data_IF_341878042047
#
_entry.id   IF_341878042047
#
_cell.length_a   1.000
_cell.length_b   1.000
_cell.length_c   1.000
_cell.angle_alpha   90.00
_cell.angle_beta   90.00
_cell.angle_gamma   90.00
#
_symmetry.space_group_name_H-M   'P 1'
#
loop_
_entity.id
_entity.type
_entity.pdbx_description
1 polymer ?
#
# COMPACT_ATOMS: atom_id res chain seq x y z
N UNK A 1 -39.27 -16.64 4.44
CA UNK A 1 -37.84 -15.44 4.55
C UNK A 1 -37.20 -15.38 3.36
N UNK A 2 -36.59 -14.22 2.88
CA UNK A 2 -35.84 -14.36 1.46
C UNK A 2 -34.23 -14.43 2.01
N UNK A 3 -34.12 -15.95 1.62
CA UNK A 3 -32.18 -16.49 1.59
C UNK A 3 -31.62 -15.57 1.41
N UNK A 4 -30.65 -14.71 1.85
CA UNK A 4 -29.57 -14.09 1.61
C UNK A 4 -28.36 -14.59 1.22
N UNK A 5 -28.20 -14.97 0.30
CA UNK A 5 -27.03 -15.57 -0.49
C UNK A 5 -25.93 -14.30 -0.20
N UNK A 6 -25.06 -15.23 0.73
CA UNK A 6 -23.83 -13.89 1.33
C UNK A 6 -22.88 -14.17 0.45
N UNK A 7 -22.49 -13.53 -0.57
CA UNK A 7 -21.98 -13.06 -2.13
C UNK A 7 -20.91 -12.33 -1.42
N UNK A 8 -19.44 -12.99 -1.78
CA UNK A 8 -18.33 -12.76 -1.09
C UNK A 8 -17.30 -12.17 -2.83
N UNK A 9 -17.18 -11.25 -2.85
CA UNK A 9 -16.08 -10.58 -4.35
C UNK A 9 -14.99 -9.88 -3.60
N UNK A 10 -13.39 -10.92 -4.24
CA UNK A 10 -12.02 -10.93 -3.89
C UNK A 10 -11.08 -9.82 -5.11
N UNK A 11 -10.86 -8.87 -4.43
CA UNK A 11 -9.89 -8.49 -5.70
C UNK A 11 -8.82 -8.02 -5.28
N UNK A 12 -7.76 -8.91 -5.93
CA UNK A 12 -5.76 -8.15 -5.24
C UNK A 12 -5.14 -7.09 -6.05
N UNK A 13 -4.89 -6.01 -5.19
CA UNK A 13 -4.12 -4.75 -5.76
C UNK A 13 -2.57 -5.36 -5.07
N UNK A 14 -1.60 -4.77 -6.24
CA UNK A 14 -0.19 -3.94 -4.94
C UNK A 14 -0.16 -2.94 -4.84
N UNK A 15 1.06 -2.89 -3.71
CA UNK A 15 1.61 -1.64 -3.06
C UNK A 15 2.87 -1.79 -2.87
N UNK A 16 3.53 -0.96 -4.06
CA UNK A 16 4.89 -1.11 -3.91
C UNK A 16 5.66 -0.27 -4.26
N UNK A 17 6.87 0.20 -3.86
CA UNK A 17 7.82 0.93 -4.56
C UNK A 17 9.48 0.48 -4.83
N UNK A 18 9.78 1.54 -5.70
CA UNK A 18 11.32 1.17 -6.19
C UNK A 18 11.95 2.51 -5.62
N UNK A 19 13.62 2.33 -5.15
CA UNK A 19 14.33 3.73 -4.61
C UNK A 19 15.71 2.94 -5.09
N UNK A 20 16.19 4.13 -5.85
CA UNK A 20 17.71 4.17 -6.33
C UNK A 20 18.37 5.25 -5.58
N UNK A 21 19.68 5.18 -4.97
CA UNK A 21 20.71 5.96 -4.86
C UNK A 21 20.85 6.84 -5.95
N UNK A 22 21.05 8.11 -6.26
CA UNK A 22 21.91 9.33 -6.71
C UNK A 22 23.47 9.01 -6.42
N UNK A 23 23.97 9.68 -7.70
CA UNK A 23 24.96 9.06 -8.13
C UNK A 23 25.90 10.32 -7.30
N UNK A 24 24.87 11.58 -6.98
CA UNK A 24 25.63 12.82 -5.86
C UNK A 24 24.60 13.25 -5.46
N UNK A 25 24.68 13.95 -4.17
CA UNK A 25 23.08 14.36 -3.67
C UNK A 25 22.94 15.24 -4.39
N UNK A 26 21.43 15.93 -4.40
CA UNK A 26 20.82 17.06 -4.79
C UNK A 26 21.67 18.36 -4.12
N UNK A 27 21.09 19.75 -4.64
CA UNK A 27 21.31 20.82 -3.89
C UNK A 27 20.41 20.75 -2.52
N UNK A 28 19.15 20.49 -2.49
CA UNK A 28 18.87 20.30 -1.28
C UNK A 28 19.25 19.03 -0.30
N UNK A 29 20.39 18.18 -0.67
CA UNK A 29 20.55 17.05 -0.20
C UNK A 29 20.18 15.85 0.00
N UNK A 30 19.05 15.92 -0.73
CA UNK A 30 18.29 14.50 -0.99
C UNK A 30 19.62 13.21 -1.77
N UNK A 31 19.13 12.17 -1.05
CA UNK A 31 20.35 10.89 -1.36
C UNK A 31 19.80 9.91 -2.43
N UNK A 32 18.69 10.39 -2.56
CA UNK A 32 17.62 9.00 -3.52
C UNK A 32 16.24 9.61 -4.35
N UNK A 33 16.61 8.81 -5.00
CA UNK A 33 15.17 8.81 -6.45
C UNK A 33 13.95 8.00 -6.18
N UNK A 34 12.65 7.90 -5.67
CA UNK A 34 11.97 7.12 -5.23
C UNK A 34 10.65 7.06 -6.06
N UNK A 35 10.07 6.17 -5.75
CA UNK A 35 8.93 6.11 -6.90
C UNK A 35 7.73 5.01 -6.29
N UNK A 36 6.84 5.46 -5.52
CA UNK A 36 5.66 4.48 -5.15
C UNK A 36 4.48 4.55 -5.87
N UNK A 37 4.33 2.83 -5.49
CA UNK A 37 2.91 2.90 -6.64
C UNK A 37 1.68 1.99 -6.16
N UNK A 38 0.64 2.44 -6.94
CA UNK A 38 -0.65 1.43 -6.45
C UNK A 38 -0.95 1.00 -7.89
N UNK A 39 -1.23 -0.43 -7.97
CA UNK A 39 -1.98 -1.30 -9.15
C UNK A 39 -2.92 -2.27 -8.88
N UNK A 40 -3.01 -3.03 -9.90
CA UNK A 40 -3.68 -4.10 -9.99
C UNK A 40 -2.81 -5.53 -10.22
N UNK A 41 -2.96 -6.32 -9.61
CA UNK A 41 -2.03 -7.76 -9.61
C UNK A 41 -2.27 -8.07 -11.37
N UNK A 42 -1.36 -8.41 -11.88
CA UNK A 42 -1.46 -8.92 -13.11
C UNK A 42 -1.67 -7.68 -14.28
N UNK A 43 -1.65 -6.97 -13.99
CA UNK A 43 -2.03 -6.03 -15.01
C UNK A 43 -3.83 -5.53 -15.35
N UNK A 44 -4.09 -6.03 -13.81
CA UNK A 44 -5.94 -5.79 -13.47
C UNK A 44 -6.22 -4.39 -13.31
N UNK A 45 -7.05 -4.17 -14.21
CA UNK A 45 -7.41 -2.51 -14.00
C UNK A 45 -8.48 -1.66 -13.35
N UNK A 46 -7.47 -1.41 -11.71
CA UNK A 46 -8.11 -1.42 -10.91
C UNK A 46 -8.89 0.05 -10.59
N UNK A 47 -8.67 0.89 -11.92
CA UNK A 47 -9.41 2.36 -12.29
C UNK A 47 -11.24 1.75 -12.83
N UNK A 48 -11.43 0.77 -12.80
CA UNK A 48 -13.11 0.21 -12.59
C UNK A 48 -13.89 0.45 -11.42
N UNK A 49 -12.88 0.19 -9.90
CA UNK A 49 -13.36 0.52 -8.81
C UNK A 49 -12.75 0.96 -8.01
N UNK A 50 -12.05 1.81 -8.12
CA UNK A 50 -10.89 2.88 -7.70
C UNK A 50 -11.29 4.07 -8.50
N UNK A 51 -11.78 4.98 -7.26
CA UNK A 51 -11.95 6.56 -7.64
C UNK A 51 -10.74 7.41 -7.55
N UNK A 52 -10.04 7.30 -6.65
CA UNK A 52 -8.73 7.98 -7.15
C UNK A 52 -7.59 7.00 -5.50
N UNK A 53 -6.91 7.37 -5.57
CA UNK A 53 -5.33 7.32 -4.92
C UNK A 53 -4.46 8.09 -3.87
N UNK A 54 -4.97 8.36 -2.66
CA UNK A 54 -4.37 9.27 -1.86
C UNK A 54 -2.93 8.86 -1.20
N UNK A 55 -1.75 9.55 -1.65
CA UNK A 55 -1.13 9.21 -0.98
C UNK A 55 -0.35 10.43 0.09
N UNK A 56 0.03 9.98 1.08
CA UNK A 56 0.20 11.40 2.18
C UNK A 56 1.50 11.21 3.07
N UNK A 57 2.18 11.66 1.78
CA UNK A 57 3.76 12.24 2.20
C UNK A 57 4.63 12.77 3.46
N UNK A 58 5.38 12.33 3.70
CA UNK A 58 5.98 13.34 5.15
C UNK A 58 5.72 15.10 4.57
N UNK A 59 5.67 15.67 5.85
CA UNK A 59 5.22 17.23 5.87
C UNK A 59 5.97 17.93 5.55
N UNK A 60 7.46 17.42 5.61
CA UNK A 60 8.34 18.24 4.66
C UNK A 60 8.06 18.19 3.44
N UNK A 61 8.03 17.26 2.54
CA UNK A 61 7.28 17.44 1.42
C UNK A 61 6.61 18.38 0.77
N UNK A 62 6.82 19.24 -0.13
CA UNK A 62 5.68 20.24 -0.73
C UNK A 62 5.14 19.50 -1.31
N UNK A 63 3.10 20.17 -1.00
CA UNK A 63 2.19 19.64 -1.17
C UNK A 63 2.00 17.68 -1.46
N UNK A 64 2.02 17.93 0.14
CA UNK A 64 2.37 16.32 0.86
C UNK A 64 1.33 15.26 0.71
N UNK A 65 0.27 16.28 0.28
CA UNK A 65 -1.13 15.07 -0.20
C UNK A 65 -1.01 14.89 -1.78
N UNK A 66 -1.07 14.08 -2.02
CA UNK A 66 -1.00 13.51 -3.30
C UNK A 66 -2.05 12.81 -3.99
N UNK A 67 -3.16 13.41 -4.23
CA UNK A 67 -4.38 12.79 -4.60
C UNK A 67 -4.04 12.60 -6.51
N UNK A 68 -3.94 11.13 -6.73
CA UNK A 68 -4.22 10.64 -8.08
C UNK A 68 -5.71 9.67 -8.89
N UNK A 69 -6.97 10.57 -9.44
CA UNK A 69 -7.89 10.11 -9.67
C UNK A 69 -8.01 9.15 -11.08
N UNK A 70 -7.12 9.29 -11.59
CA UNK A 70 -6.35 8.33 -12.65
C UNK A 70 -4.94 7.59 -12.97
N UNK A 71 -5.53 6.16 -13.25
CA UNK A 71 -3.90 5.60 -13.54
C UNK A 71 -2.91 6.33 -14.40
N UNK A 72 -1.78 5.82 -14.34
CA UNK A 72 -1.19 5.08 -12.90
C UNK A 72 -0.78 5.70 -11.80
N UNK A 73 -1.06 4.99 -10.97
CA UNK A 73 -1.14 5.35 -9.18
C UNK A 73 -0.21 5.37 -9.20
N UNK A 74 0.93 6.23 -9.46
CA UNK A 74 2.26 6.49 -8.70
C UNK A 74 2.89 8.00 -8.39
N UNK A 75 3.41 7.99 -7.38
CA UNK A 75 4.13 9.72 -7.12
C UNK A 75 5.76 9.08 -6.88
N UNK A 76 6.57 9.75 -7.93
CA UNK A 76 7.66 10.02 -8.36
C UNK A 76 8.35 11.40 -7.19
N UNK A 77 9.41 11.16 -6.83
CA UNK A 77 9.89 11.97 -5.48
C UNK A 77 11.41 11.97 -4.92
N UNK A 78 12.31 13.13 -4.88
CA UNK A 78 13.68 12.51 -4.41
C UNK A 78 13.72 13.20 -2.74
N UNK A 79 14.09 12.32 -2.05
CA UNK A 79 14.60 11.94 -0.47
C UNK A 79 15.75 11.62 0.66
N UNK A 80 15.79 11.79 1.30
CA UNK A 80 16.83 11.39 1.96
C UNK A 80 16.66 10.38 3.38
N UNK A 81 15.25 10.09 3.54
CA UNK A 81 15.21 8.79 4.91
C UNK A 81 13.49 8.39 4.23
N UNK A 82 13.72 7.09 4.69
CA UNK A 82 12.60 6.38 4.82
C UNK A 82 11.38 6.83 5.65
N UNK A 83 10.47 6.27 5.35
CA UNK A 83 8.73 6.73 6.54
C UNK A 83 7.69 6.09 6.42
N UNK A 84 6.75 5.75 7.16
CA UNK A 84 5.21 5.28 6.94
C UNK A 84 4.84 6.40 6.37
N UNK A 85 4.01 6.06 5.10
CA UNK A 85 3.36 6.33 4.10
C UNK A 85 2.06 6.22 4.18
N UNK A 86 0.77 6.72 4.46
CA UNK A 86 -0.46 6.36 4.97
C UNK A 86 -0.76 6.42 2.90
N UNK A 87 -1.46 5.52 2.68
CA UNK A 87 -1.59 5.40 1.50
C UNK A 87 -3.69 4.90 1.33
N UNK A 88 -4.57 5.98 0.81
CA UNK A 88 -5.60 5.94 1.11
C UNK A 88 -6.75 5.53 -0.62
N UNK A 89 -7.07 5.04 -0.11
CA UNK A 89 -8.02 3.87 -2.00
C UNK A 89 -8.88 4.59 -1.95
N UNK A 90 -9.64 5.73 -2.48
CA UNK A 90 -10.71 5.84 -2.41
C UNK A 90 -11.90 5.26 -3.64
N UNK A 91 -12.81 4.42 -2.75
CA UNK A 91 -13.70 3.03 -4.08
C UNK A 91 -14.67 3.88 -4.67
N UNK A 92 -15.03 3.57 -5.67
CA UNK A 92 -16.36 4.11 -6.36
C UNK A 92 -17.74 3.23 -6.12
N UNK A 93 -17.57 2.73 -4.77
CA UNK A 93 -18.62 2.32 -3.78
C UNK A 93 -19.00 3.59 -3.07
N UNK A 94 -20.79 3.47 -3.04
CA UNK A 94 -21.80 4.32 -2.43
C UNK A 94 -22.07 4.00 -1.05
N UNK A 95 -21.99 2.85 -1.12
CA UNK A 95 -22.17 1.86 0.73
C UNK A 95 -20.21 2.19 1.85
N UNK A 96 -20.43 1.87 2.20
CA UNK A 96 -19.67 1.80 3.55
C UNK A 96 -18.44 0.30 3.61
N UNK A 97 -17.34 0.35 3.16
CA UNK A 97 -16.56 1.30 3.05
C UNK A 97 -16.60 1.94 1.62
N UNK A 98 -16.08 3.48 1.92
CA UNK A 98 -15.95 4.34 0.66
C UNK A 98 -14.22 4.30 0.91
N UNK A 99 -13.93 3.86 1.67
CA UNK A 99 -12.26 4.02 1.31
C UNK A 99 -11.45 2.91 2.48
N UNK A 100 -10.32 2.34 1.47
CA UNK A 100 -9.36 1.76 2.34
C UNK A 100 -8.39 2.48 2.50
N UNK A 101 -7.41 2.25 3.60
CA UNK A 101 -6.26 3.02 4.20
C UNK A 101 -5.01 2.08 4.20
N UNK A 102 -3.85 2.03 3.99
CA UNK A 102 -3.15 1.26 4.28
C UNK A 102 -1.66 2.58 4.24
N UNK A 103 -1.33 1.62 6.08
CA UNK A 103 -0.01 2.25 6.24
C UNK A 103 1.34 1.26 5.19
N UNK A 104 2.11 2.04 4.74
CA UNK A 104 2.79 1.54 3.76
C UNK A 104 4.52 2.03 4.33
N UNK A 105 5.26 1.26 4.77
CA UNK A 105 6.58 1.49 4.63
C UNK A 105 7.60 1.36 3.19
N UNK A 106 7.80 2.77 3.29
CA UNK A 106 8.65 3.27 2.53
C UNK A 106 10.16 3.51 3.26
N UNK A 107 11.03 2.28 3.05
CA UNK A 107 12.28 2.58 3.65
C UNK A 107 13.37 2.49 2.31
N UNK A 108 14.45 3.46 2.71
CA UNK A 108 15.64 3.58 1.95
C UNK A 108 16.87 2.54 2.16
N UNK A 109 17.50 2.43 1.45
CA UNK A 109 18.40 1.56 1.60
C UNK A 109 19.67 2.46 2.21
N UNK A 110 21.04 2.01 2.24
CA UNK A 110 22.57 2.61 2.90
C UNK A 110 22.99 2.84 1.44
N UNK A 111 24.12 3.77 1.30
CA UNK A 111 25.28 3.85 -0.14
C UNK A 111 25.29 2.48 -0.76
N UNK A 112 25.96 1.86 -1.77
CA UNK A 112 26.35 0.98 -2.21
C UNK A 112 25.38 -0.24 -2.03
N UNK A 113 24.03 -0.45 -1.73
CA UNK A 113 23.20 -1.48 -1.57
C UNK A 113 22.65 -0.85 -3.10
N UNK A 114 22.13 -2.80 -3.55
CA UNK A 114 21.16 -3.04 -4.79
C UNK A 114 19.72 -1.45 -5.00
N UNK A 115 19.07 -1.53 -6.11
CA UNK A 115 18.19 -0.33 -5.46
C UNK A 115 16.87 -1.06 -5.48
N UNK A 116 15.72 -0.57 -4.57
CA UNK A 116 14.72 -1.02 -4.05
C UNK A 116 13.66 -1.47 -5.04
N UNK A 117 13.53 -2.53 -5.37
CA UNK A 117 12.23 -2.94 -5.76
C UNK A 117 11.45 -3.43 -4.90
N UNK A 118 10.31 -2.87 -3.77
CA UNK A 118 9.54 -4.02 -2.96
C UNK A 118 8.05 -3.74 -3.33
N UNK A 119 7.69 -5.25 -3.24
CA UNK A 119 5.79 -4.77 -3.19
C UNK A 119 5.42 -6.02 -2.48
N UNK A 120 4.03 -5.31 -2.45
CA UNK A 120 3.48 -6.50 -1.24
C UNK A 120 1.49 -6.40 -1.98
N UNK A 121 1.34 -7.69 -1.88
CA UNK A 121 -0.29 -7.35 -2.39
C UNK A 121 -0.89 -7.57 -1.46
N UNK A 122 -2.50 -6.99 -1.44
CA UNK A 122 -3.26 -7.01 -0.82
C UNK A 122 -4.45 -7.44 -1.30
N UNK A 123 -5.31 -8.45 -0.52
CA UNK A 123 -6.70 -9.08 -1.04
C UNK A 123 -7.53 -8.63 -0.45
N UNK A 124 -8.37 -7.75 -0.71
CA UNK A 124 -9.36 -6.71 -0.63
C UNK A 124 -10.58 -8.06 -0.73
N UNK A 125 -11.42 -7.80 0.58
CA UNK A 125 -12.86 -8.63 0.53
C UNK A 125 -14.10 -7.80 0.54
N UNK A 126 -14.69 -7.64 -0.11
CA UNK A 126 -16.28 -7.37 -0.01
C UNK A 126 -17.46 -8.06 0.24
N UNK A 127 -18.03 -7.80 1.30
CA UNK A 127 -19.13 -8.72 1.46
C UNK A 127 -20.71 -8.23 0.75
N UNK A 128 -21.45 -8.89 0.21
CA UNK A 128 -22.56 -8.82 -0.25
C UNK A 128 -22.29 -6.75 -0.86
N UNK A 129 -21.51 -6.79 -1.79
CA UNK A 129 -21.87 -5.34 -2.64
C UNK A 129 -22.91 -5.24 -3.20
N UNK A 130 -23.27 -3.90 -3.63
CA UNK A 130 -24.53 -3.85 -4.41
C UNK A 130 -24.12 -4.16 -5.72
N UNK A 131 -25.17 -4.09 -6.51
CA UNK A 131 -24.51 -5.01 -7.94
C UNK A 131 -23.88 -3.89 -8.71
N UNK A 132 -23.85 -2.69 -8.56
CA UNK A 132 -23.48 -1.53 -9.51
C UNK A 132 -21.64 -1.63 -9.38
N UNK A 133 -21.29 -1.76 -7.69
CA UNK A 133 -19.78 -1.83 -7.39
C UNK A 133 -19.81 -3.58 -7.29
N UNK A 134 -20.14 -4.45 -7.48
CA UNK A 134 -19.83 -5.87 -7.78
C UNK A 134 -19.41 -6.11 -9.15
N UNK A 135 -20.14 -5.60 -9.84
CA UNK A 135 -19.86 -5.35 -11.54
C UNK A 135 -18.34 -4.89 -11.62
N UNK A 136 -18.20 -3.54 -10.80
CA UNK A 136 -17.06 -2.73 -10.77
C UNK A 136 -15.60 -3.96 -10.65
N UNK A 137 -16.43 -4.77 -9.68
CA UNK A 137 -15.02 -5.16 -9.03
C UNK A 137 -14.41 -6.53 -9.87
N UNK A 138 -15.46 -7.11 -10.84
CA UNK A 138 -15.55 -8.59 -11.60
C UNK A 138 -14.86 -7.37 -12.55
N UNK A 139 -15.08 -6.85 -12.90
CA UNK A 139 -14.48 -6.12 -14.32
C UNK A 139 -12.66 -6.12 -13.86
N UNK A 140 -12.72 -5.48 -12.87
CA UNK A 140 -11.05 -5.33 -12.55
C UNK A 140 -10.41 -6.68 -12.30
N UNK A 141 -10.75 -7.94 -12.46
CA UNK A 141 -10.74 -9.45 -12.01
C UNK A 141 -10.47 -9.72 -10.79
N UNK A 142 -12.12 -9.14 -10.00
CA UNK A 142 -12.57 -9.99 -8.85
C UNK A 142 -12.96 -11.36 -9.01
N UNK A 143 -12.56 -11.98 -7.79
CA UNK A 143 -13.76 -13.29 -7.75
C UNK A 143 -14.22 -13.47 -7.27
N UNK A 144 -15.62 -13.72 -7.35
CA UNK A 144 -16.62 -14.03 -6.56
C UNK A 144 -17.04 -15.32 -6.00
N UNK A 145 -17.22 -15.43 -4.68
CA UNK A 145 -17.45 -16.92 -3.98
C UNK A 145 -19.13 -16.56 -3.51
N UNK A 146 -19.14 -17.81 -3.67
CA UNK A 146 -20.58 -18.26 -3.33
C UNK A 146 -20.94 -18.80 -1.75
N UNK A 147 -20.88 -18.82 -0.95
CA UNK A 147 -20.98 -19.32 0.35
C UNK A 147 -22.54 -19.78 0.45
N UNK A 148 -22.38 -21.41 0.12
CA UNK A 148 -23.56 -22.38 -0.16
C UNK A 148 -23.22 -23.02 1.66
N UNK A 149 -24.07 -22.10 2.15
CA UNK A 149 -24.39 -23.36 3.48
C UNK A 149 -24.50 -24.89 2.88
N UNK A 150 -23.26 -25.90 3.20
CA UNK A 150 -23.64 -27.49 3.27
C UNK A 150 -24.70 -27.62 4.41
N UNK A 151 -25.75 -27.80 4.21
CA UNK A 151 -26.83 -28.42 4.98
C UNK A 151 -26.54 -30.28 4.62
N UNK A 152 -25.75 -30.72 5.81
CA UNK A 152 -25.68 -31.88 5.72
C UNK A 152 -27.06 -32.44 5.73
N UNK A 153 -27.51 -33.72 4.69
CA UNK A 153 -28.57 -34.55 4.44
C UNK A 153 -27.60 -35.49 3.75
N UNK A 154 -27.83 -36.37 4.20
CA UNK A 154 -27.30 -38.08 4.34
C UNK A 154 -28.59 -38.54 2.97
N UNK A 155 -27.94 -39.16 1.91
CA UNK A 155 -28.90 -39.73 1.35
C UNK A 155 -28.06 -41.07 0.30
N UNK A 156 -28.35 -42.14 1.50
CA UNK A 156 -27.49 -43.38 0.18
C UNK A 156 -28.12 -43.05 -1.40
N UNK A 157 -27.01 -43.29 -1.75
CA UNK A 157 -27.40 -44.43 -3.47
C UNK A 157 -26.12 -45.18 -3.51
N UNK A 158 -26.73 -46.59 -3.90
CA UNK A 158 -26.58 -48.02 -4.27
C UNK A 158 -26.14 -48.31 -5.40
N UNK A 159 -25.58 -49.12 -5.65
CA UNK A 159 -24.59 -50.11 -6.96
C UNK A 159 -25.13 -50.26 -8.01
N UNK A 160 -24.56 -49.92 -9.29
CA UNK A 160 -24.69 -51.04 -10.41
C UNK A 160 -24.71 -49.88 -11.51
N UNK A 161 -23.32 -50.55 -12.27
CA UNK A 161 -23.22 -51.02 -13.49
C UNK A 161 -24.05 -50.44 -14.74
N UNK A 162 -22.92 -50.38 -15.80
CA UNK A 162 -22.35 -51.13 -16.70
C UNK A 162 -22.03 -49.84 -17.84
N UNK A 163 -21.10 -49.74 -18.94
CA UNK A 163 -20.06 -51.05 -19.67
C UNK A 163 -18.86 -50.53 -20.21
N UNK A 164 -17.99 -50.88 -20.57
CA UNK A 164 -17.13 -50.99 -21.68
C UNK A 164 -16.54 -49.50 -21.94
N UNK A 165 -14.86 -49.74 -22.49
CA UNK A 165 -13.86 -50.34 -22.38
C UNK A 165 -12.67 -49.95 -23.15
N UNK A 166 -11.19 -50.01 -22.78
CA UNK A 166 -10.33 -49.89 -23.42
C UNK A 166 -9.15 -50.32 -22.63
N UNK A 167 -8.10 -51.03 -22.43
CA UNK A 167 -7.14 -51.38 -22.67
C UNK A 167 -5.94 -50.31 -21.83
N UNK A 168 -5.07 -50.72 -20.80
CA UNK A 168 -3.91 -51.41 -21.32
C UNK A 168 -2.88 -51.32 -20.02
N UNK A 169 -2.50 -52.36 -19.77
CA UNK A 169 -1.53 -53.27 -18.40
C UNK A 169 -0.48 -52.25 -18.54
N UNK A 170 0.31 -52.04 -17.50
CA UNK A 170 1.54 -52.43 -16.61
C UNK A 170 1.82 -51.98 -15.19
N UNK A 171 2.25 -53.13 -15.08
CA UNK A 171 2.32 -53.60 -13.53
C UNK A 171 3.91 -52.48 -13.33
N UNK A 172 4.01 -51.83 -11.97
CA UNK A 172 4.84 -52.73 -10.68
C UNK A 172 4.77 -51.98 -9.52
N UNK A 173 5.17 -53.41 -8.64
CA UNK A 173 4.58 -53.35 -7.15
C UNK A 173 5.36 -52.97 -6.22
N UNK A 174 4.94 -51.89 -5.12
CA UNK A 174 5.46 -51.67 -4.04
C UNK A 174 5.73 -52.61 -2.59
N UNK A 175 6.18 -52.83 -2.17
CA UNK A 175 6.21 -53.73 -1.24
C UNK A 175 7.34 -53.59 0.13
N UNK A 176 7.36 -52.92 0.89
CA UNK A 176 7.71 -52.53 2.49
C UNK A 176 9.84 -52.91 2.34
N UNK A 177 9.63 -51.81 3.20
CA UNK A 177 10.26 -52.43 4.29
C UNK A 177 10.83 -50.91 5.22
N UNK A 178 10.69 -51.15 6.54
CA UNK A 178 11.32 -50.83 7.91
C UNK A 178 12.72 -50.22 8.17
N UNK A 179 12.81 -49.16 9.23
CA UNK A 179 13.83 -49.42 10.53
C UNK A 179 14.02 -47.96 10.53
N UNK A 180 13.71 -47.41 11.61
CA UNK A 180 14.07 -47.11 12.81
C UNK A 180 15.38 -46.33 13.31
N UNK A 181 14.68 -45.11 14.15
CA UNK A 181 15.46 -45.20 15.08
C UNK A 181 15.13 -43.74 16.10
N UNK A 182 15.00 -43.59 17.27
CA UNK A 182 14.12 -43.30 18.05
C UNK A 182 15.31 -42.10 19.01
N UNK A 183 14.78 -41.15 19.72
CA UNK A 183 14.75 -41.11 21.22
C UNK A 183 14.04 -39.35 21.13
N UNK A 184 13.58 -39.07 21.85
CA UNK A 184 13.33 -39.46 23.84
C UNK A 184 13.64 -37.59 24.02
N UNK A 185 12.88 -36.94 24.60
CA UNK A 185 11.70 -36.46 25.44
C UNK A 185 11.97 -35.09 26.12
N UNK A 186 10.81 -35.08 26.71
CA UNK A 186 10.45 -33.82 28.05
C UNK A 186 10.59 -32.12 27.50
N UNK A 187 9.57 -31.61 27.21
CA UNK A 187 8.57 -30.80 28.44
C UNK A 187 9.20 -30.30 29.52
N UNK A 188 9.09 -28.63 30.06
CA UNK A 188 9.08 -28.18 31.13
C UNK A 188 8.74 -26.91 30.75
N UNK A 189 7.69 -26.07 31.66
CA UNK A 189 6.83 -25.22 32.05
C UNK A 189 7.64 -23.95 32.26
N UNK A 190 6.80 -22.78 32.49
CA UNK A 190 6.76 -21.47 32.92
C UNK A 190 7.74 -21.13 34.48
N UNK A 191 8.19 -20.18 34.64
CA UNK A 191 7.81 -19.22 35.75
C UNK A 191 8.50 -17.90 35.16
N UNK A 192 7.97 -17.18 35.82
CA UNK A 192 7.97 -15.43 35.80
C UNK A 192 9.22 -15.10 37.13
N UNK A 193 9.75 -13.61 37.08
CA UNK A 193 9.74 -12.71 38.12
C UNK A 193 10.66 -11.67 37.98
N UNK A 194 10.24 -10.74 38.45
CA UNK A 194 10.65 -9.32 38.26
C UNK A 194 12.33 -9.27 39.05
N UNK A 195 13.22 -8.12 38.17
CA UNK A 195 13.91 -7.26 39.45
C UNK A 195 14.74 -5.67 38.92
N UNK A 196 14.17 -4.70 39.86
CA UNK A 196 14.68 -3.26 40.24
C UNK A 196 15.87 -2.59 39.24
N UNK A 197 15.25 -1.47 38.52
CA UNK A 197 15.36 -0.17 39.59
C UNK A 197 16.93 0.15 40.09
N UNK A 198 17.34 0.84 39.75
CA UNK A 198 18.36 1.65 39.78
C UNK A 198 18.51 2.86 38.85
N UNK A 199 18.96 4.74 39.08
CA UNK A 199 18.99 5.34 40.06
C UNK A 199 18.61 6.46 39.52
N UNK A 200 18.92 7.93 40.48
CA UNK A 200 18.47 9.06 40.25
C UNK A 200 19.93 9.66 39.85
N UNK A 201 20.22 11.20 39.29
CA UNK A 201 20.47 11.87 39.11
C UNK A 201 22.46 12.27 38.16
N UNK A 202 21.68 13.56 37.28
CA UNK A 202 22.37 14.20 37.10
C UNK A 202 22.29 15.11 35.50
N UNK A 203 22.29 15.94 35.38
CA UNK A 203 22.15 17.56 36.26
C UNK A 203 21.95 18.90 34.95
N UNK A 204 21.47 19.37 35.36
CA UNK A 204 21.40 21.01 34.73
C UNK A 204 22.44 21.42 34.55
N UNK A 205 22.56 22.01 32.75
CA UNK A 205 23.59 22.94 32.44
C UNK A 205 23.68 22.95 30.73
N UNK A 206 23.03 23.84 29.98
CA UNK A 206 23.32 25.24 29.71
C UNK A 206 21.95 26.24 29.21
N UNK A 207 21.56 26.88 30.10
CA UNK A 207 20.83 27.85 28.97
C UNK A 207 21.12 29.29 29.56
N UNK A 208 22.03 30.08 29.07
CA UNK A 208 21.70 31.25 28.77
C UNK A 208 23.11 32.28 28.33
N UNK A 209 22.64 33.19 27.52
CA UNK A 209 23.39 34.23 26.65
C UNK A 209 23.56 34.02 25.22
N UNK A 210 23.05 34.38 24.50
CA UNK A 210 22.98 36.11 24.17
C UNK A 210 21.67 36.48 23.37
N UNK A 211 21.30 37.55 24.41
CA UNK A 211 20.28 38.36 23.98
C UNK A 211 20.60 40.11 24.06
N UNK A 212 20.64 40.89 23.36
CA UNK A 212 21.45 41.89 22.52
C UNK A 212 22.38 42.48 21.72
N UNK A 213 22.18 42.41 20.54
CA UNK A 213 22.51 43.55 19.84
C UNK A 213 21.43 44.14 18.54
N UNK A 214 20.69 45.43 18.86
CA UNK A 214 20.36 46.15 17.56
C UNK A 214 19.76 45.87 16.70
N UNK A 215 18.61 46.24 15.94
CA UNK A 215 17.38 47.18 15.82
C UNK A 215 17.99 48.48 15.57
N UNK A 216 18.11 48.19 14.19
CA UNK A 216 17.93 49.56 13.20
C UNK A 216 17.83 49.28 11.56
N UNK A 217 16.72 49.65 11.16
CA UNK A 217 16.40 50.58 10.59
C UNK A 217 14.72 50.72 9.57
N UNK A 218 13.69 51.06 10.15
CA UNK A 218 12.92 51.19 9.33
C UNK A 218 12.68 53.03 8.65
N UNK A 219 12.70 53.63 7.55
CA UNK A 219 12.28 54.44 7.31
C UNK A 219 13.23 55.29 6.02
N UNK A 220 12.87 55.27 4.18
CA UNK A 220 12.55 55.96 3.60
C UNK A 220 12.06 55.83 2.88
N UNK A 221 11.44 57.19 2.15
CA UNK A 221 10.28 57.42 1.34
C UNK A 221 10.36 58.29 0.22
N UNK A 222 9.34 57.85 -0.73
CA UNK A 222 8.79 58.25 -1.25
C UNK A 222 9.83 59.76 -2.21
N UNK A 223 9.91 59.61 -3.86
CA UNK A 223 9.05 60.65 -5.03
C UNK A 223 10.31 60.01 -6.19
N UNK A 224 10.15 60.28 -7.34
CA UNK A 224 9.25 60.65 -7.86
C UNK A 224 8.78 60.06 -9.41
N UNK A 225 7.75 60.16 -10.19
CA UNK A 225 7.18 61.15 -11.21
C UNK A 225 7.67 60.57 -11.98
N UNK A 226 7.59 60.43 -13.11
CA UNK A 226 6.35 60.22 -14.06
C UNK A 226 6.46 60.72 -15.25
N UNK A 227 6.36 59.77 -16.09
CA UNK A 227 5.99 60.17 -17.88
C UNK A 227 5.69 58.73 -18.48
N UNK A 228 4.11 58.26 -18.89
CA UNK A 228 3.50 58.45 -20.08
C UNK A 228 3.82 57.80 -21.33
N UNK A 229 3.42 56.57 -21.44
CA UNK A 229 3.03 56.66 -22.85
C UNK A 229 1.84 55.29 -22.98
N UNK A 230 0.61 55.84 -23.31
CA UNK A 230 -0.54 54.72 -24.37
C UNK A 230 -0.07 54.76 -25.80
N UNK A 231 -0.85 53.32 -25.87
CA UNK A 231 -1.58 53.61 -27.40
C UNK A 231 -0.67 52.39 -28.15
N UNK A 232 -0.75 51.70 -29.04
CA UNK A 232 -2.66 50.97 -29.41
C UNK A 232 -2.08 49.85 -29.69
N UNK A 233 -3.67 49.04 -29.18
CA UNK A 233 -4.11 47.77 -30.10
C UNK A 233 -4.53 48.02 -31.44
N UNK A 234 -4.13 47.43 -32.18
CA UNK A 234 -5.12 47.49 -33.64
C UNK A 234 -5.10 46.29 -34.57
N UNK A 235 -6.42 45.53 -34.73
CA UNK A 235 -6.23 44.16 -35.05
C UNK A 235 -7.07 44.62 -36.86
N UNK A 236 -7.21 44.34 -37.85
CA UNK A 236 -7.70 43.87 -38.69
C UNK A 236 -7.26 44.02 -40.31
N UNK A 237 -7.54 42.58 -40.91
CA UNK A 237 -7.82 42.41 -42.26
C UNK A 237 -6.64 43.02 -43.11
N UNK A 238 -6.23 42.28 -44.17
CA UNK A 238 -7.00 41.26 -45.39
C UNK A 238 -5.78 40.15 -45.33
#
# INVERSE_FOLDING_TARGET
>A
MKEHNNCVVTVTIELGHHANFLKEPSLEGFTHDWTVFVRGKDGSKIEHFVEKVVFKLHKTFKCPTRTLDKPPYKVNESGYAGFLLPIEIHLKNKQSPRKIIFSYDLFLNVKDQPPINNFRYEKLKFSNPNPEFKAKLIKAGGKEKESVKKESLSTSQSKLETSSSSSSSYQHKSKHKSSSQSTSSKDRSEKESQLKKHKSEDRDREREKQSSSHKSSKEKKMKESGSHSQHSQKSSKD
#
